data_IF_400489552308
#
_entry.id   IF_400489552308
#
_cell.length_a   1.000
_cell.length_b   1.000
_cell.length_c   1.000
_cell.angle_alpha   90.00
_cell.angle_beta   90.00
_cell.angle_gamma   90.00
#
_symmetry.space_group_name_H-M   'P 1'
#
loop_
_entity.id
_entity.type
_entity.pdbx_description
1 polymer ?
#
# COMPACT_ATOMS: atom_id res chain seq x y z
N UNK A 1 -18.21 -10.89 12.01
CA UNK A 1 -18.15 -9.85 11.28
C UNK A 1 -15.93 -8.80 10.75
N UNK A 2 -17.00 -9.06 9.52
CA UNK A 2 -15.66 -8.98 8.82
C UNK A 2 -15.32 -7.05 8.99
N UNK A 3 -14.27 -6.82 9.14
CA UNK A 3 -13.35 -5.55 9.17
C UNK A 3 -13.41 -5.22 7.65
N UNK A 4 -13.97 -4.84 7.08
CA UNK A 4 -13.31 -3.71 5.59
C UNK A 4 -12.68 -2.75 5.57
N UNK A 5 -11.49 -2.32 6.61
CA UNK A 5 -11.16 -1.31 6.77
C UNK A 5 -9.81 -1.03 6.70
N UNK A 6 -8.79 -1.80 5.90
CA UNK A 6 -7.69 -2.37 5.93
C UNK A 6 -7.42 -0.60 4.89
N UNK A 7 -6.02 0.05 5.21
CA UNK A 7 -5.71 0.93 4.70
C UNK A 7 -4.33 0.94 3.83
N UNK A 8 -4.53 1.39 3.03
CA UNK A 8 -3.09 1.59 2.00
C UNK A 8 -2.56 3.20 1.72
N UNK A 9 -1.91 3.17 2.03
CA UNK A 9 -1.01 4.24 1.53
C UNK A 9 0.25 3.99 0.43
N UNK A 10 0.09 5.23 -0.43
CA UNK A 10 1.37 4.89 -1.60
C UNK A 10 2.27 6.11 -1.55
N UNK A 11 3.78 6.17 -1.39
CA UNK A 11 4.50 7.41 -1.38
C UNK A 11 5.47 7.04 -3.05
N UNK A 12 5.75 8.17 -3.55
CA UNK A 12 6.18 7.79 -5.08
C UNK A 12 7.48 8.71 -4.75
N UNK A 13 8.42 8.71 -5.21
CA UNK A 13 10.02 9.49 -5.00
C UNK A 13 10.04 10.16 -3.61
N UNK A 14 9.32 10.04 -2.16
CA UNK A 14 9.66 10.04 -1.14
C UNK A 14 8.64 10.56 -0.71
N UNK A 15 7.44 10.99 -1.96
CA UNK A 15 6.35 12.08 -1.67
C UNK A 15 5.33 11.29 -1.50
N UNK A 16 4.29 11.90 -0.43
CA UNK A 16 2.65 11.05 -0.35
C UNK A 16 2.09 10.81 -1.42
N UNK A 17 1.49 10.14 -1.82
CA UNK A 17 0.83 10.68 -2.69
C UNK A 17 -0.92 10.15 -2.83
N UNK A 18 -0.89 9.00 -2.16
CA UNK A 18 -2.68 8.64 -1.97
C UNK A 18 -2.47 7.75 -0.51
N UNK A 19 -3.59 7.49 -0.32
CA UNK A 19 -4.79 6.66 0.74
C UNK A 19 -5.93 6.30 0.20
N UNK A 20 -6.00 4.96 0.54
CA UNK A 20 -6.94 4.11 -0.13
C UNK A 20 -7.49 3.28 1.06
N UNK A 21 -8.67 3.82 1.74
CA UNK A 21 -8.87 3.22 3.05
C UNK A 21 -10.65 2.24 2.47
N UNK A 22 -11.12 1.22 3.73
CA UNK A 22 -12.27 0.64 3.73
C UNK A 22 -11.92 -0.49 2.65
N UNK A 23 -10.84 -0.87 2.63
CA UNK A 23 -10.22 -2.29 1.74
C UNK A 23 -10.91 -3.27 3.16
N UNK A 24 -11.01 -4.85 1.97
CA UNK A 24 -10.47 -6.07 2.48
C UNK A 24 -9.00 -6.52 2.74
N UNK A 25 -8.55 -6.81 3.70
CA UNK A 25 -7.60 -7.53 3.67
C UNK A 25 -6.80 -8.00 2.49
N UNK A 26 -7.35 -8.88 1.71
CA UNK A 26 -7.33 -9.78 0.23
C UNK A 26 -7.32 -8.13 -0.62
N UNK A 27 -8.23 -7.56 -0.72
CA UNK A 27 -8.05 -6.03 -1.43
C UNK A 27 -6.69 -4.99 -1.52
N UNK A 28 -6.26 -4.77 -0.62
CA UNK A 28 -5.44 -4.25 0.09
C UNK A 28 -4.07 -4.70 -0.16
N UNK A 29 -3.87 -6.48 -0.36
CA UNK A 29 -2.61 -7.01 -0.27
C UNK A 29 -2.27 -6.76 -1.41
N UNK A 30 -3.30 -7.20 -2.63
CA UNK A 30 -3.29 -7.06 -4.11
C UNK A 30 -3.25 -5.45 -4.43
N UNK A 31 -3.84 -5.20 -3.83
CA UNK A 31 -3.47 -3.75 -4.31
C UNK A 31 -2.31 -2.79 -3.95
N UNK A 32 -1.51 -3.02 -2.95
CA UNK A 32 -0.13 -3.15 -2.92
C UNK A 32 0.97 -3.46 -3.59
N UNK A 33 0.65 -4.78 -3.81
CA UNK A 33 1.27 -5.01 -4.94
C UNK A 33 1.65 -5.12 -6.50
N UNK A 34 0.40 -4.37 -6.74
CA UNK A 34 0.38 -4.04 -7.91
C UNK A 34 1.01 -2.47 -8.11
N UNK A 35 0.55 -1.47 -7.22
CA UNK A 35 0.73 -0.55 -6.74
C UNK A 35 2.16 -0.27 -6.90
N UNK A 36 3.09 -0.90 -5.99
CA UNK A 36 4.70 -1.07 -5.75
C UNK A 36 5.80 -1.16 -6.98
N UNK A 37 5.01 -1.89 -8.17
CA UNK A 37 5.57 -2.45 -8.97
C UNK A 37 5.03 -1.59 -10.45
N UNK A 38 4.32 -0.73 -9.73
CA UNK A 38 4.08 0.42 -11.34
C UNK A 38 4.28 1.24 -12.07
N UNK A 39 5.69 1.68 -10.87
CA UNK A 39 6.29 2.99 -11.23
C UNK A 39 7.49 3.09 -10.50
N UNK A 40 8.30 4.24 -10.89
CA UNK A 40 9.88 4.28 -9.95
C UNK A 40 9.94 4.45 -8.49
N UNK A 41 10.53 4.01 -7.48
CA UNK A 41 10.37 4.53 -6.37
C UNK A 41 9.15 4.75 -5.60
N UNK A 42 8.35 3.27 -5.59
CA UNK A 42 7.30 3.51 -5.30
C UNK A 42 7.78 3.29 -3.64
N UNK A 43 6.88 3.03 -2.58
CA UNK A 43 6.86 2.64 -1.64
C UNK A 43 5.42 2.77 -1.15
N UNK A 44 4.46 1.36 -0.50
CA UNK A 44 3.46 1.15 -0.27
C UNK A 44 3.09 0.67 1.41
N UNK A 45 2.72 0.70 1.65
CA UNK A 45 2.22 0.62 2.90
C UNK A 45 0.30 0.17 3.61
N UNK A 46 0.61 -0.75 3.74
CA UNK A 46 -0.80 -1.43 4.26
C UNK A 46 -0.88 -1.59 6.11
N UNK A 47 -2.12 -1.14 6.09
CA UNK A 47 -2.38 -0.83 7.70
C UNK A 47 -3.75 -1.75 8.41
N UNK A 48 -3.86 -2.21 9.32
CA UNK A 48 -5.02 -2.78 9.75
C UNK A 48 -5.68 -1.67 10.10
N UNK A 49 -7.09 -2.38 10.31
CA UNK A 49 -7.86 -1.70 10.95
C UNK A 49 -7.92 -1.09 12.45
N UNK A 50 -6.82 -1.46 12.96
CA UNK A 50 -6.44 -1.24 14.73
C UNK A 50 -4.81 -0.16 14.10
N UNK A 51 -4.80 0.30 12.95
CA UNK A 51 -3.98 1.21 12.79
C UNK A 51 -2.29 0.52 12.73
N UNK A 52 -2.45 -1.16 13.02
CA UNK A 52 -0.92 -1.44 12.85
C UNK A 52 -0.66 -1.83 11.51
N UNK A 53 0.89 -1.21 11.09
CA UNK A 53 1.35 -1.76 10.12
C UNK A 53 1.82 -3.47 10.16
N UNK A 54 0.47 -3.35 8.61
CA UNK A 54 1.13 -4.74 8.39
C UNK A 54 1.88 -5.27 7.37
N UNK A 55 2.24 -4.43 6.29
CA UNK A 55 2.81 -4.32 4.97
C UNK A 55 3.68 -3.46 4.41
N UNK A 56 5.05 -3.79 3.96
CA UNK A 56 5.60 -2.76 3.57
C UNK A 56 6.31 -3.35 2.17
N UNK A 57 6.14 -2.65 1.45
CA UNK A 57 6.54 -2.50 0.25
C UNK A 57 7.96 -1.60 -0.19
N UNK A 58 9.02 -1.63 -0.86
CA UNK A 58 9.56 -0.64 -1.67
C UNK A 58 10.65 0.45 -0.88
N UNK A 59 11.02 0.73 -1.14
CA UNK A 59 10.59 2.24 -2.37
C UNK A 59 11.59 1.07 -3.48
N UNK A 60 10.52 0.76 -4.32
CA UNK A 60 10.99 -0.25 -5.59
C UNK A 60 11.27 0.79 -6.52
N UNK A 61 12.14 0.80 -7.33
CA UNK A 61 13.27 1.26 -8.59
C UNK A 61 13.18 0.18 -9.33
N UNK A 62 12.39 0.60 -10.89
CA UNK A 62 12.77 -0.21 -12.13
C UNK A 62 14.03 0.28 -13.24
N UNK A 63 14.88 0.00 -13.09
CA UNK A 63 16.03 -0.04 -13.66
C UNK A 63 16.06 -0.94 -14.95
N UNK A 64 16.57 -0.37 -16.12
CA UNK A 64 16.95 -1.60 -17.31
C UNK A 64 18.40 -1.80 -17.34
#
# INVERSE_FOLDING_TARGET
MLRDNYVLRIWEGGQFRREISGLTYGEAITMAEERATSGNAITVRVYAPSGQQILHYGPYIHTR
#
